data_IF_681695828789
#
_entry.id   IF_681695828789
#
_cell.length_a   1.000
_cell.length_b   1.000
_cell.length_c   1.000
_cell.angle_alpha   90.00
_cell.angle_beta   90.00
_cell.angle_gamma   90.00
#
_symmetry.space_group_name_H-M   'P 1'
#
loop_
_entity.id
_entity.type
_entity.pdbx_description
1 polymer ?
#
# COMPACT_ATOMS: atom_id res chain seq x y z
N UNK A 1 41.32 9.97 5.23
CA UNK A 1 41.09 9.12 4.20
C UNK A 1 40.29 9.97 3.80
N UNK A 2 40.80 10.39 2.23
CA UNK A 2 39.45 10.75 0.96
C UNK A 2 38.41 9.18 1.05
N UNK A 3 37.14 10.07 1.21
CA UNK A 3 36.18 9.61 0.57
C UNK A 3 36.46 9.04 -0.56
N UNK A 4 36.75 7.63 -1.64
CA UNK A 4 36.48 6.64 -2.42
C UNK A 4 35.91 7.39 -3.57
N UNK A 5 36.25 8.76 -4.46
CA UNK A 5 34.96 8.81 -5.52
C UNK A 5 34.93 7.85 -6.37
N UNK A 6 34.83 6.93 -5.82
CA UNK A 6 34.25 5.14 -6.74
C UNK A 6 32.69 5.92 -7.00
N UNK A 7 32.12 6.13 -7.96
CA UNK A 7 30.98 6.41 -8.84
C UNK A 7 30.02 5.72 -8.44
N UNK A 8 30.18 4.20 -8.68
CA UNK A 8 29.37 3.16 -8.57
C UNK A 8 28.82 3.29 -6.91
N UNK A 9 29.39 3.78 -5.99
CA UNK A 9 29.17 3.82 -4.44
C UNK A 9 28.91 5.03 -4.26
N UNK A 10 29.11 6.10 -4.96
CA UNK A 10 28.36 7.53 -4.66
C UNK A 10 26.55 7.58 -5.31
N UNK A 11 26.38 6.34 -6.38
CA UNK A 11 25.34 6.78 -7.22
C UNK A 11 24.34 5.37 -6.56
N UNK A 12 24.33 4.50 -5.18
CA UNK A 12 23.74 3.95 -4.61
C UNK A 12 24.18 2.30 -5.18
N UNK A 13 25.13 1.76 -6.25
CA UNK A 13 25.36 0.57 -6.72
C UNK A 13 25.98 -0.17 -5.62
N UNK A 14 25.56 -0.07 -4.34
CA UNK A 14 26.07 -0.70 -3.35
C UNK A 14 24.97 -2.05 -2.80
N UNK A 15 25.54 -3.20 -3.14
CA UNK A 15 24.40 -4.11 -2.91
C UNK A 15 23.99 -4.63 -1.48
N UNK A 16 22.68 -5.14 -1.44
CA UNK A 16 22.23 -5.25 0.21
C UNK A 16 21.22 -6.03 -0.27
N UNK A 17 20.85 -7.20 0.71
CA UNK A 17 19.66 -8.52 0.35
C UNK A 17 18.34 -7.28 0.18
N UNK A 18 17.66 -8.59 -0.76
CA UNK A 18 16.72 -7.87 -1.59
C UNK A 18 15.32 -7.86 -0.82
N UNK A 19 15.48 -9.10 0.35
CA UNK A 19 14.28 -9.04 1.19
C UNK A 19 14.37 -7.94 1.75
N UNK A 20 13.60 -7.12 1.71
CA UNK A 20 13.33 -6.13 3.16
C UNK A 20 13.27 -6.44 4.72
N UNK A 21 12.66 -7.51 4.87
CA UNK A 21 12.63 -8.85 6.37
C UNK A 21 13.93 -8.89 6.79
N UNK A 22 15.02 -9.57 5.81
CA UNK A 22 16.04 -10.03 6.04
C UNK A 22 16.78 -8.70 6.04
N UNK A 23 17.27 -7.55 5.31
CA UNK A 23 17.50 -6.12 5.69
C UNK A 23 17.62 -5.54 6.72
N UNK A 24 16.25 -5.34 7.40
CA UNK A 24 15.27 -4.63 8.72
C UNK A 24 16.01 -5.92 9.81
N UNK A 25 16.18 -6.95 9.45
CA UNK A 25 16.43 -7.96 10.80
C UNK A 25 18.42 -7.75 10.77
N UNK A 26 18.80 -7.23 10.24
CA UNK A 26 20.24 -7.12 10.37
C UNK A 26 20.15 -5.76 11.62
N UNK A 27 20.91 -5.81 12.75
CA UNK A 27 21.48 -4.91 13.14
C UNK A 27 20.37 -3.61 13.53
N UNK A 28 19.10 -4.47 14.21
CA UNK A 28 18.43 -3.58 14.36
C UNK A 28 18.25 -2.62 15.48
N UNK A 29 17.43 -1.03 15.34
CA UNK A 29 18.11 -0.54 16.06
C UNK A 29 17.39 -0.44 17.52
N UNK A 30 18.05 0.59 18.76
CA UNK A 30 18.10 0.15 20.25
C UNK A 30 16.96 1.48 20.44
N UNK A 31 16.51 2.00 19.84
CA UNK A 31 16.20 3.24 20.02
C UNK A 31 14.99 3.75 18.74
N UNK A 32 13.76 3.73 19.13
CA UNK A 32 12.83 4.46 18.33
C UNK A 32 13.24 5.60 17.31
N UNK A 33 12.42 5.64 15.87
CA UNK A 33 12.94 6.39 15.18
C UNK A 33 12.63 7.82 15.77
N UNK A 34 13.53 8.77 15.21
CA UNK A 34 13.68 10.26 15.82
C UNK A 34 12.49 11.15 14.86
N UNK A 35 12.15 12.07 15.20
CA UNK A 35 11.32 12.95 14.49
C UNK A 35 12.22 13.72 13.38
N UNK A 36 11.92 13.97 12.19
CA UNK A 36 12.57 14.42 10.99
C UNK A 36 11.51 15.62 10.58
N UNK A 37 11.77 16.53 10.84
CA UNK A 37 10.84 17.65 10.16
C UNK A 37 11.62 17.86 8.11
N UNK A 38 10.19 17.85 7.81
CA UNK A 38 10.66 18.11 6.74
C UNK A 38 12.00 19.19 6.27
N UNK A 39 11.95 20.26 7.06
CA UNK A 39 12.60 21.40 7.02
C UNK A 39 14.18 21.15 7.29
N UNK A 40 14.23 19.88 7.64
CA UNK A 40 15.71 19.23 7.75
C UNK A 40 16.37 18.42 6.56
N UNK A 41 15.11 18.15 5.64
CA UNK A 41 15.37 17.59 4.22
C UNK A 41 15.00 18.18 2.91
N UNK A 42 15.59 19.04 2.48
CA UNK A 42 15.54 20.14 1.71
C UNK A 42 15.51 19.38 0.40
N UNK A 43 14.44 20.20 -0.70
CA UNK A 43 14.58 19.42 -2.23
C UNK A 43 16.31 19.73 -2.61
N UNK A 44 16.60 19.46 -2.83
CA UNK A 44 18.20 19.34 -3.51
C UNK A 44 17.30 20.47 -4.84
N UNK A 45 18.88 21.84 -4.83
CA UNK A 45 18.38 22.75 -5.72
C UNK A 45 19.26 23.05 -6.65
N UNK A 46 20.81 21.67 -7.25
CA UNK A 46 21.04 21.53 -8.06
C UNK A 46 20.31 21.76 -9.97
N UNK A 47 21.22 22.47 -10.67
CA UNK A 47 20.31 22.82 -11.97
C UNK A 47 19.52 21.41 -12.66
N UNK A 48 20.53 20.13 -12.01
CA UNK A 48 19.47 18.35 -12.45
C UNK A 48 18.32 18.14 -11.42
N UNK A 49 18.44 18.41 -10.47
CA UNK A 49 17.33 18.35 -9.36
C UNK A 49 16.10 19.68 -10.17
N UNK A 50 16.41 20.58 -9.87
CA UNK A 50 15.14 21.59 -10.18
C UNK A 50 14.60 20.92 -11.70
N UNK A 51 15.84 20.98 -12.86
CA UNK A 51 14.93 20.51 -14.38
C UNK A 51 14.50 19.03 -14.03
N UNK A 52 14.38 18.08 -13.31
CA UNK A 52 13.85 17.20 -13.02
C UNK A 52 12.39 16.93 -12.07
N UNK A 53 12.85 18.30 -11.34
CA UNK A 53 11.59 18.18 -10.22
C UNK A 53 10.53 18.99 -11.05
N UNK A 54 10.75 20.09 -12.08
CA UNK A 54 10.03 20.73 -12.72
C UNK A 54 9.46 19.77 -13.78
N UNK A 55 10.37 18.83 -14.56
CA UNK A 55 9.72 17.74 -15.59
C UNK A 55 8.70 17.01 -14.73
N UNK A 56 9.06 16.62 -14.12
CA UNK A 56 7.99 15.30 -13.09
C UNK A 56 6.27 16.47 -12.15
N UNK A 57 6.66 17.33 -12.03
CA UNK A 57 5.55 18.42 -12.01
C UNK A 57 4.59 18.70 -12.65
N UNK A 58 5.18 19.03 -14.24
CA UNK A 58 4.24 19.46 -15.43
C UNK A 58 4.05 17.67 -16.23
N UNK A 59 4.25 16.84 -15.57
CA UNK A 59 3.53 15.35 -16.13
C UNK A 59 2.81 14.36 -14.86
N UNK A 60 3.48 14.55 -13.98
CA UNK A 60 2.92 13.67 -12.88
C UNK A 60 1.02 14.59 -12.55
N UNK A 61 0.60 13.98 -12.63
CA UNK A 61 -1.09 14.03 -11.56
C UNK A 61 -0.17 14.64 -10.28
N UNK A 62 -1.19 15.62 -9.55
CA UNK A 62 -0.75 16.08 -8.25
C UNK A 62 -0.28 15.41 -7.11
N UNK A 63 -2.00 14.12 -6.85
CA UNK A 63 -1.68 13.21 -5.92
C UNK A 63 -0.48 12.20 -6.31
N UNK A 64 0.17 11.97 -7.30
CA UNK A 64 1.46 11.00 -7.84
C UNK A 64 2.54 12.02 -7.02
N UNK A 65 2.77 13.44 -7.72
CA UNK A 65 3.80 14.24 -7.71
C UNK A 65 4.16 14.51 -6.18
N UNK A 66 2.92 14.91 -5.47
CA UNK A 66 2.65 14.76 -3.87
C UNK A 66 3.16 13.50 -3.21
N UNK A 67 2.79 11.98 -3.83
CA UNK A 67 3.22 10.98 -3.31
C UNK A 67 5.02 10.60 -3.49
N UNK A 68 5.26 10.96 -4.90
CA UNK A 68 7.12 10.84 -5.13
C UNK A 68 7.79 11.60 -4.17
N UNK A 69 7.08 13.60 -3.24
CA UNK A 69 7.53 14.29 -2.49
C UNK A 69 7.50 13.29 -1.03
N UNK A 70 6.34 12.55 -0.69
CA UNK A 70 6.06 12.01 0.60
C UNK A 70 7.51 10.29 0.54
N UNK A 71 7.33 9.81 -0.46
CA UNK A 71 8.68 8.80 -0.53
C UNK A 71 9.91 9.70 -0.34
N UNK A 72 10.53 10.50 -0.77
CA UNK A 72 11.30 11.08 -0.68
C UNK A 72 11.81 11.50 0.98
N UNK A 73 10.73 12.12 1.90
CA UNK A 73 11.15 12.51 3.10
C UNK A 73 10.94 11.28 3.78
N UNK A 74 10.16 10.47 3.53
CA UNK A 74 9.85 9.04 4.28
C UNK A 74 11.43 8.26 4.11
N UNK A 75 11.96 8.41 2.88
CA UNK A 75 13.16 7.58 2.56
C UNK A 75 14.08 8.18 3.12
N UNK A 76 14.27 9.41 3.03
CA UNK A 76 15.81 9.95 3.80
C UNK A 76 15.45 9.62 5.29
N UNK A 77 14.37 10.13 5.82
CA UNK A 77 13.97 9.97 7.40
C UNK A 77 13.86 8.59 7.49
N UNK A 78 13.83 7.02 6.73
CA UNK A 78 14.61 5.87 6.77
C UNK A 78 15.80 6.12 6.85
N UNK A 79 16.55 6.62 5.90
CA UNK A 79 18.11 6.62 5.62
C UNK A 79 19.19 7.16 6.98
N UNK A 80 18.23 8.36 7.39
CA UNK A 80 19.34 8.77 8.64
C UNK A 80 19.22 8.14 9.60
N UNK A 81 17.79 7.14 9.88
CA UNK A 81 17.88 6.20 10.89
C UNK A 81 18.36 4.78 10.98
N UNK A 82 18.07 4.12 10.20
CA UNK A 82 18.56 2.68 9.85
C UNK A 82 19.53 2.60 9.04
N UNK A 83 20.16 3.36 7.92
CA UNK A 83 20.89 3.37 7.45
C UNK A 83 22.09 4.39 6.94
N UNK A 84 22.59 5.15 7.64
CA UNK A 84 23.34 6.32 7.52
C UNK A 84 24.75 6.04 6.93
N UNK A 85 24.92 5.00 6.38
CA UNK A 85 26.36 4.62 5.94
C UNK A 85 26.44 4.43 4.72
N UNK A 86 24.34 5.14 3.94
CA UNK A 86 24.47 4.28 2.72
C UNK A 86 25.25 5.93 1.79
N UNK A 87 25.59 5.62 1.43
CA UNK A 87 26.98 6.96 0.80
C UNK A 87 26.24 7.64 -0.21
N UNK A 88 24.86 7.04 -1.42
CA UNK A 88 24.36 8.05 -2.44
C UNK A 88 23.85 9.21 -1.63
N UNK A 89 24.14 10.36 -2.83
CA UNK A 89 23.86 11.75 -2.18
C UNK A 89 22.02 11.51 -2.25
N UNK A 90 21.52 12.54 -1.67
CA UNK A 90 20.10 12.87 -1.68
C UNK A 90 19.44 13.35 -2.64
N UNK A 91 20.21 14.18 -3.87
CA UNK A 91 19.98 14.56 -5.23
C UNK A 91 19.74 12.89 -5.44
N UNK A 92 20.70 11.85 -6.11
CA UNK A 92 20.22 10.77 -6.59
C UNK A 92 18.92 10.13 -6.31
N UNK A 93 18.95 9.73 -5.05
CA UNK A 93 17.51 9.87 -4.82
C UNK A 93 16.33 10.44 -4.82
N UNK A 94 16.39 11.95 -4.53
CA UNK A 94 15.28 12.41 -5.05
C UNK A 94 15.41 12.37 -6.88
N UNK A 95 15.87 11.82 -7.79
CA UNK A 95 16.01 11.54 -9.15
C UNK A 95 15.01 10.38 -9.14
N UNK A 96 15.49 10.02 -8.24
CA UNK A 96 14.75 8.36 -8.14
C UNK A 96 13.02 8.14 -7.95
N UNK A 97 12.84 9.58 -6.63
CA UNK A 97 11.84 9.28 -6.04
C UNK A 97 10.76 10.09 -7.05
N UNK A 98 11.06 11.06 -7.83
CA UNK A 98 10.14 11.78 -8.73
C UNK A 98 10.18 11.22 -10.16
N UNK A 99 10.67 10.01 -10.95
CA UNK A 99 10.87 9.61 -11.84
C UNK A 99 10.49 8.00 -11.62
N UNK A 100 10.19 7.32 -10.17
CA UNK A 100 10.12 5.93 -10.40
C UNK A 100 8.02 5.77 -10.77
N UNK A 101 6.93 6.86 -10.44
CA UNK A 101 5.89 6.76 -11.55
C UNK A 101 5.56 7.41 -12.46
N UNK A 102 7.11 8.07 -13.60
CA UNK A 102 7.13 8.55 -14.67
C UNK A 102 6.09 7.38 -15.42
N UNK A 103 6.39 6.50 -15.81
CA UNK A 103 5.67 5.62 -16.58
C UNK A 103 3.56 5.34 -16.53
N UNK A 104 3.51 5.98 -15.21
CA UNK A 104 1.90 5.52 -14.60
C UNK A 104 1.01 6.66 -15.16
N UNK A 105 2.09 7.44 -15.94
CA UNK A 105 0.76 9.03 -16.68
C UNK A 105 0.18 8.74 -17.67
N UNK A 106 -0.80 8.59 -17.58
CA UNK A 106 -1.77 8.43 -19.32
C UNK A 106 -1.62 8.19 -19.93
N UNK A 107 -0.42 9.35 -20.84
CA UNK A 107 0.20 9.64 -21.77
C UNK A 107 1.22 8.32 -21.98
N UNK A 108 2.28 8.01 -20.68
CA UNK A 108 3.23 6.97 -21.07
C UNK A 108 2.31 5.66 -21.01
N UNK A 109 1.15 5.35 -19.97
CA UNK A 109 0.42 3.99 -20.29
C UNK A 109 -0.01 3.71 -21.45
N UNK A 110 -0.53 4.39 -22.92
CA UNK A 110 -1.23 4.53 -23.46
C UNK A 110 -0.25 4.56 -24.64
N UNK A 111 1.49 5.10 -24.58
CA UNK A 111 2.24 4.89 -25.58
C UNK A 111 3.28 4.14 -25.39
N UNK A 112 2.86 2.74 -24.80
CA UNK A 112 3.94 1.91 -24.74
C UNK A 112 2.79 0.76 -24.53
N UNK A 113 3.96 -0.41 -24.74
CA UNK A 113 2.91 -1.94 -24.25
C UNK A 113 4.02 -2.58 -23.28
N UNK A 114 5.07 -1.93 -22.76
CA UNK A 114 5.74 -2.32 -21.82
C UNK A 114 5.14 -2.35 -20.61
N UNK A 115 5.37 -2.72 -19.27
CA UNK A 115 5.11 -2.66 -17.99
C UNK A 115 5.27 -0.73 -17.72
N UNK A 116 4.56 -0.63 -16.63
CA UNK A 116 5.26 1.05 -16.43
C UNK A 116 6.20 1.02 -15.35
N UNK A 117 6.89 0.64 -14.93
CA UNK A 117 7.98 0.09 -14.32
C UNK A 117 9.37 -0.21 -15.23
N UNK A 118 8.96 -0.51 -15.92
CA UNK A 118 10.41 -1.11 -17.32
C UNK A 118 10.24 0.46 -18.05
N UNK A 119 9.22 0.57 -18.92
CA UNK A 119 9.00 2.35 -19.38
C UNK A 119 9.38 3.32 -18.44
N UNK A 120 8.85 3.32 -16.82
CA UNK A 120 9.14 4.38 -16.41
C UNK A 120 10.89 4.45 -16.24
N UNK A 121 11.43 3.23 -16.41
CA UNK A 121 12.74 3.33 -16.29
C UNK A 121 13.60 3.90 -17.29
N UNK A 122 13.31 2.83 -18.66
CA UNK A 122 13.92 3.81 -19.76
C UNK A 122 13.81 5.38 -20.10
N UNK A 123 12.40 6.02 -19.68
CA UNK A 123 12.00 7.31 -19.67
C UNK A 123 12.63 8.01 -18.22
N UNK A 124 13.40 7.35 -17.21
CA UNK A 124 14.36 8.07 -16.37
C UNK A 124 15.57 8.37 -16.93
N UNK A 125 16.16 6.77 -17.61
CA UNK A 125 17.67 7.44 -18.38
C UNK A 125 17.33 8.22 -19.62
N UNK A 126 16.40 8.15 -20.31
CA UNK A 126 15.97 9.53 -21.68
C UNK A 126 15.89 10.63 -20.70
N UNK A 127 15.58 10.96 -19.63
CA UNK A 127 14.87 12.58 -19.39
C UNK A 127 16.40 12.89 -18.57
N UNK A 128 16.89 11.79 -17.68
CA UNK A 128 18.07 12.24 -17.16
C UNK A 128 19.48 12.60 -17.88
N UNK A 129 19.23 12.07 -18.98
CA UNK A 129 20.36 12.06 -20.21
C UNK A 129 20.29 13.45 -20.86
N UNK A 130 19.03 13.63 -21.44
CA UNK A 130 18.37 14.22 -22.47
C UNK A 130 19.00 16.05 -22.09
N UNK A 131 19.71 16.33 -23.52
CA UNK A 131 20.37 17.34 -23.95
C UNK A 131 19.00 18.64 -24.50
N UNK A 132 18.10 18.02 -24.74
CA UNK A 132 17.26 18.71 -25.56
C UNK A 132 16.48 20.11 -24.76
N UNK A 133 16.51 21.84 -25.25
CA UNK A 133 15.84 22.01 -24.65
C UNK A 133 14.26 22.52 -24.60
N UNK A 134 13.89 21.67 -25.53
CA UNK A 134 12.21 21.56 -25.58
C UNK A 134 11.22 20.62 -24.57
N UNK A 135 12.61 20.27 -23.57
CA UNK A 135 11.97 18.93 -22.37
C UNK A 135 11.46 19.81 -21.39
N UNK A 136 12.04 20.75 -21.00
CA UNK A 136 11.58 21.93 -20.10
C UNK A 136 12.82 23.38 -19.99
N UNK A 137 11.55 24.48 -19.51
CA UNK A 137 12.35 25.59 -19.71
C UNK A 137 13.28 25.81 -18.23
N UNK A 138 14.54 25.32 -18.47
CA UNK A 138 15.83 25.30 -17.34
C UNK A 138 16.71 24.56 -17.76
N UNK A 139 17.70 25.01 -17.09
CA UNK A 139 19.29 24.71 -17.76
C UNK A 139 19.83 23.18 -18.34
N UNK A 140 20.43 22.90 -18.68
CA UNK A 140 20.97 22.02 -19.65
C UNK A 140 21.80 21.12 -18.95
N UNK A 141 21.24 20.77 -17.57
CA UNK A 141 22.53 20.40 -16.62
C UNK A 141 21.39 18.55 -16.67
N UNK A 142 22.99 17.65 -17.11
CA UNK A 142 22.17 16.11 -17.17
C UNK A 142 22.99 15.01 -16.35
N UNK A 143 22.54 14.38 -15.96
CA UNK A 143 23.25 13.52 -14.95
C UNK A 143 24.16 12.62 -15.72
N UNK A 144 25.13 12.43 -14.64
CA UNK A 144 26.37 11.30 -15.46
C UNK A 144 25.50 9.89 -15.72
N UNK A 145 26.32 9.46 -16.15
CA UNK A 145 25.36 7.97 -17.00
C UNK A 145 25.22 7.41 -15.87
N UNK A 146 26.32 6.96 -14.99
CA UNK A 146 25.99 5.64 -13.85
C UNK A 146 24.92 6.60 -12.81
N UNK A 147 24.49 7.58 -12.83
CA UNK A 147 23.54 8.00 -11.86
C UNK A 147 22.34 8.04 -12.63
N UNK A 148 21.93 8.21 -14.16
CA UNK A 148 21.23 7.93 -14.36
C UNK A 148 20.38 6.35 -14.48
N UNK A 149 21.55 5.65 -14.87
CA UNK A 149 21.55 3.93 -15.00
C UNK A 149 21.14 3.48 -13.61
N UNK A 150 21.41 4.59 -12.45
CA UNK A 150 21.37 3.68 -10.73
C UNK A 150 19.60 4.44 -10.94
N UNK A 151 19.69 5.37 -11.34
CA UNK A 151 18.12 6.06 -11.04
C UNK A 151 17.08 5.17 -11.66
N UNK A 152 17.27 4.41 -13.02
CA UNK A 152 16.88 3.35 -13.69
C UNK A 152 16.35 2.13 -13.25
N UNK A 153 17.73 1.69 -12.80
CA UNK A 153 17.57 0.50 -12.05
C UNK A 153 16.89 0.28 -11.08
N UNK A 154 16.63 1.50 -10.15
CA UNK A 154 15.60 1.78 -8.90
C UNK A 154 14.65 1.56 -9.63
N UNK A 155 14.23 2.78 -10.56
CA UNK A 155 13.09 2.67 -10.78
C UNK A 155 12.69 1.70 -11.67
N UNK A 156 13.39 0.44 -12.13
CA UNK A 156 12.88 -1.10 -12.92
C UNK A 156 12.57 -1.77 -11.79
N UNK A 157 13.20 -1.84 -10.73
CA UNK A 157 12.93 -2.92 -9.38
C UNK A 157 12.15 -1.81 -8.07
N UNK A 158 11.62 -1.09 -7.97
CA UNK A 158 10.58 -0.43 -7.59
C UNK A 158 9.32 -1.47 -6.61
N UNK A 159 8.95 -2.20 -7.52
CA UNK A 159 8.00 -2.99 -7.35
C UNK A 159 8.01 -4.60 -7.46
N UNK A 160 9.38 -4.89 -7.41
CA UNK A 160 9.90 -6.25 -7.78
C UNK A 160 10.84 -6.29 -6.21
N UNK A 161 9.70 -6.78 -5.43
CA UNK A 161 9.57 -7.23 -3.97
C UNK A 161 10.29 -8.71 -3.78
N UNK A 162 11.54 -8.95 -4.74
CA UNK A 162 12.21 -9.91 -4.47
C UNK A 162 12.64 -10.16 -2.68
N UNK A 163 12.33 -11.85 -2.89
CA UNK A 163 12.46 -12.30 -1.22
C UNK A 163 14.04 -12.64 -0.92
N UNK A 164 15.07 -13.16 -2.62
CA UNK A 164 16.36 -13.78 -2.28
C UNK A 164 16.85 -12.67 -3.61
N UNK A 165 18.28 -12.96 -3.67
CA UNK A 165 19.14 -12.42 -4.30
C UNK A 165 19.70 -10.49 -3.29
N UNK A 166 19.78 -10.09 -4.69
CA UNK A 166 20.53 -8.53 -4.00
C UNK A 166 19.87 -7.52 -4.54
N UNK A 167 19.98 -6.01 -4.11
CA UNK A 167 19.65 -5.16 -5.34
C UNK A 167 20.54 -3.92 -4.48
N UNK A 168 19.99 -2.98 -5.22
CA UNK A 168 21.29 -1.39 -4.57
C UNK A 168 20.58 -0.74 -3.89
N UNK A 169 21.27 -0.44 -2.92
CA UNK A 169 21.04 0.49 -1.72
C UNK A 169 19.89 2.10 -2.19
N UNK A 170 20.07 2.11 -3.26
CA UNK A 170 18.76 3.18 -4.29
C UNK A 170 17.96 2.30 -3.83
N UNK A 171 17.60 1.34 -4.76
CA UNK A 171 17.13 0.92 -4.97
C UNK A 171 15.72 0.11 -3.79
N UNK A 172 16.47 -0.32 -3.02
CA UNK A 172 16.13 -1.04 -1.70
C UNK A 172 15.51 0.11 -0.89
N UNK A 173 16.13 1.57 -0.91
CA UNK A 173 15.55 2.91 -0.26
C UNK A 173 14.06 3.09 -0.80
N UNK A 174 13.98 2.91 -1.82
CA UNK A 174 12.74 3.15 -2.63
C UNK A 174 11.83 2.32 -2.53
N UNK A 175 12.24 1.24 -2.81
CA UNK A 175 11.48 0.01 -2.32
C UNK A 175 10.57 0.58 -0.63
N UNK A 176 11.36 0.61 0.45
CA UNK A 176 11.16 0.80 1.68
C UNK A 176 9.92 1.74 1.81
N UNK A 177 10.71 3.13 1.23
CA UNK A 177 9.52 4.44 1.11
C UNK A 177 8.14 4.08 0.10
N UNK A 178 7.82 3.29 -0.60
CA UNK A 178 6.92 3.58 -1.58
C UNK A 178 6.15 2.68 -0.96
N UNK A 179 6.60 1.21 -0.53
CA UNK A 179 5.48 0.43 0.45
C UNK A 179 5.29 1.22 1.85
N UNK A 180 6.03 1.78 2.13
CA UNK A 180 5.24 3.00 3.48
C UNK A 180 4.38 3.79 3.26
N UNK A 181 4.41 4.82 2.14
CA UNK A 181 3.81 5.83 1.90
C UNK A 181 2.33 4.85 1.29
N UNK A 182 2.14 3.79 0.43
CA UNK A 182 1.48 3.28 -0.31
C UNK A 182 0.48 2.70 0.24
N UNK A 183 1.01 1.41 1.70
CA UNK A 183 0.57 0.34 2.33
C UNK A 183 0.66 1.06 3.98
N UNK A 184 1.12 2.01 4.25
CA UNK A 184 2.14 2.31 5.66
C UNK A 184 2.84 1.56 6.62
N UNK A 185 3.37 0.18 6.04
CA UNK A 185 4.03 -0.83 6.26
C UNK A 185 5.69 -0.44 6.74
N UNK A 186 6.14 -0.79 7.43
CA UNK A 186 7.52 -0.01 7.86
C UNK A 186 7.26 1.30 8.84
N UNK A 187 6.03 1.51 9.14
CA UNK A 187 5.56 2.42 10.19
C UNK A 187 6.83 3.05 11.45
N UNK A 188 7.35 1.60 11.80
CA UNK A 188 8.24 2.01 13.39
C UNK A 188 9.80 2.35 12.59
N UNK A 189 9.68 2.46 11.30
CA UNK A 189 11.36 3.08 11.15
C UNK A 189 10.86 4.92 10.32
N UNK A 190 9.68 4.76 11.07
CA UNK A 190 9.60 6.35 10.79
C UNK A 190 8.74 6.91 12.24
N UNK A 191 9.09 8.31 12.80
CA UNK A 191 8.65 8.97 13.83
C UNK A 191 7.35 9.45 13.42
N UNK A 192 5.91 9.11 14.19
CA UNK A 192 4.73 9.45 13.72
C UNK A 192 4.54 10.86 13.69
N UNK A 193 5.30 11.78 14.06
CA UNK A 193 5.12 13.74 13.47
C UNK A 193 5.91 13.73 12.49
N UNK A 194 6.96 12.89 11.92
CA UNK A 194 6.97 12.86 10.53
C UNK A 194 6.00 12.75 9.28
N UNK A 195 5.87 11.64 9.78
CA UNK A 195 4.59 11.40 9.24
C UNK A 195 3.79 12.29 9.10
N UNK A 196 3.22 12.49 9.98
CA UNK A 196 2.28 14.06 9.91
C UNK A 196 2.61 15.35 9.17
N UNK A 197 4.00 15.99 9.53
CA UNK A 197 4.82 16.91 8.75
C UNK A 197 4.68 16.83 7.37
N UNK A 198 5.17 15.53 6.76
CA UNK A 198 5.39 15.09 5.52
C UNK A 198 4.20 15.69 4.90
N UNK A 199 2.97 14.61 5.57
CA UNK A 199 1.60 14.51 5.13
C UNK A 199 0.98 16.07 5.31
N UNK A 200 0.94 16.74 5.56
CA UNK A 200 0.78 18.35 6.11
C UNK A 200 1.76 18.96 4.27
N UNK A 201 3.01 18.72 4.31
CA UNK A 201 3.67 19.63 3.16
C UNK A 201 2.95 18.67 1.80
N UNK A 202 2.74 17.40 1.85
CA UNK A 202 2.45 17.28 0.97
C UNK A 202 1.09 16.12 0.81
N UNK A 203 0.33 16.51 0.68
CA UNK A 203 -1.38 16.06 0.85
C UNK A 203 -1.59 14.94 0.15
N UNK A 204 -1.97 13.58 0.67
CA UNK A 204 -2.08 12.74 -0.17
C UNK A 204 -3.41 13.09 -1.32
N UNK A 205 -4.28 13.55 -1.28
CA UNK A 205 -4.81 13.63 -2.28
C UNK A 205 -5.27 12.59 -2.99
N UNK A 206 -6.24 11.47 -2.14
CA UNK A 206 -6.96 10.56 -2.71
C UNK A 206 -5.66 9.91 -3.05
N UNK A 207 -4.43 9.49 -2.71
CA UNK A 207 -3.34 8.60 -2.88
C UNK A 207 -3.57 7.36 -3.47
N UNK A 208 -4.25 6.79 -2.30
CA UNK A 208 -4.76 5.28 -2.47
C UNK A 208 -5.54 5.01 -3.51
N UNK A 209 -6.46 5.84 -3.71
CA UNK A 209 -7.11 5.66 -4.62
C UNK A 209 -7.04 5.72 -6.25
N UNK A 210 -5.99 6.86 -6.28
CA UNK A 210 -4.92 7.29 -7.02
C UNK A 210 -4.26 5.91 -7.57
N UNK A 211 -3.48 5.51 -6.89
CA UNK A 211 -2.88 4.31 -6.97
C UNK A 211 -3.46 2.41 -7.45
N UNK A 212 -4.62 3.04 -6.71
CA UNK A 212 -5.28 1.53 -7.34
C UNK A 212 -5.64 1.76 -8.62
N UNK A 213 -6.54 2.67 -8.89
CA UNK A 213 -6.77 3.14 -10.29
C UNK A 213 -5.83 3.27 -11.41
N UNK A 214 -4.32 3.30 -11.07
CA UNK A 214 -3.49 3.33 -11.75
C UNK A 214 -2.90 1.57 -12.42
N UNK A 215 -3.17 1.25 -11.40
CA UNK A 215 -2.49 -0.61 -11.08
C UNK A 215 -3.73 -1.43 -11.87
N UNK A 216 -4.65 -1.08 -11.97
CA UNK A 216 -5.73 -1.37 -12.77
C UNK A 216 -5.81 -1.07 -13.86
N UNK A 217 -5.73 0.24 -14.38
CA UNK A 217 -5.75 0.61 -15.80
C UNK A 217 -4.19 0.27 -16.42
N UNK A 218 -3.17 0.28 -16.03
CA UNK A 218 -2.17 -0.71 -15.96
C UNK A 218 -2.43 -2.04 -16.31
N UNK A 219 -3.03 -3.01 -16.00
CA UNK A 219 -3.60 -4.16 -15.56
C UNK A 219 -4.33 -4.39 -17.03
N UNK A 220 -5.48 -3.78 -17.11
CA UNK A 220 -6.61 -3.17 -18.36
C UNK A 220 -6.03 -3.53 -19.63
N UNK A 221 -4.92 -2.36 -19.63
CA UNK A 221 -4.20 -1.62 -20.83
C UNK A 221 -3.28 -2.74 -21.54
N UNK A 222 -2.90 -3.57 -20.52
CA UNK A 222 -1.05 -4.51 -20.41
C UNK A 222 -1.83 -5.65 -19.36
N UNK A 223 -2.26 -6.69 -19.94
CA UNK A 223 -2.43 -7.98 -19.28
C UNK A 223 -1.39 -8.74 -19.12
N UNK A 224 -0.22 -8.55 -19.38
CA UNK A 224 1.00 -9.07 -19.30
C UNK A 224 1.93 -8.51 -18.92
N UNK A 225 1.50 -7.06 -18.01
CA UNK A 225 1.97 -6.07 -16.98
C UNK A 225 2.65 -6.72 -16.06
N UNK A 226 4.14 -6.70 -15.91
CA UNK A 226 4.57 -7.23 -14.54
C UNK A 226 4.11 -6.69 -13.24
N UNK A 227 3.18 -5.34 -13.33
CA UNK A 227 1.67 -5.31 -12.65
C UNK A 227 0.92 -6.36 -11.79
N UNK A 228 0.68 -7.41 -12.78
CA UNK A 228 -0.15 -8.12 -12.68
C UNK A 228 0.48 -9.54 -11.43
N UNK A 229 1.47 -9.05 -11.80
CA UNK A 229 2.07 -10.27 -10.39
C UNK A 229 2.33 -9.52 -9.13
N UNK A 230 0.72 -9.10 -8.88
CA UNK A 230 0.76 -8.23 -7.20
C UNK A 230 -0.75 -9.09 -7.46
N UNK A 231 -1.38 -9.35 -8.17
CA UNK A 231 -2.64 -10.60 -7.99
C UNK A 231 -3.41 -10.48 -6.28
N UNK A 232 -4.30 -8.94 -6.33
CA UNK A 232 -4.62 -8.64 -4.93
C UNK A 232 -5.96 -8.02 -5.57
N UNK A 233 -7.07 -8.16 -4.75
CA UNK A 233 -8.03 -7.28 -4.84
C UNK A 233 -8.05 -6.03 -3.86
N UNK A 234 -7.47 -5.03 -4.78
CA UNK A 234 -7.82 -3.54 -3.95
C UNK A 234 -9.38 -2.72 -4.33
N UNK A 235 -9.84 -3.16 -5.26
CA UNK A 235 -10.89 -2.34 -5.98
C UNK A 235 -11.84 -3.22 -6.82
N UNK A 236 -13.19 -3.11 -7.22
CA UNK A 236 -14.08 -3.69 -8.43
C UNK A 236 -14.19 -2.32 -9.20
N UNK A 237 -13.74 -2.28 -10.66
CA UNK A 237 -14.27 -1.73 -11.94
C UNK A 237 -15.92 -1.75 -11.86
N UNK A 238 -16.51 -0.54 -11.64
CA UNK A 238 -18.02 -0.71 -11.59
C UNK A 238 -18.24 0.85 -11.67
N UNK A 239 -19.40 1.78 -11.96
CA UNK A 239 -19.98 2.84 -12.32
C UNK A 239 -20.91 3.03 -11.35
N UNK A 240 -21.81 1.72 -10.59
CA UNK A 240 -22.83 1.71 -9.60
C UNK A 240 -21.86 2.07 -8.28
N UNK A 241 -22.72 2.54 -7.54
CA UNK A 241 -22.41 3.39 -6.51
C UNK A 241 -22.44 2.79 -5.49
N UNK A 242 -21.79 1.57 -5.26
CA UNK A 242 -21.64 -0.19 -4.30
C UNK A 242 -20.19 0.25 -3.51
N UNK A 243 -19.88 -0.11 -2.49
CA UNK A 243 -18.82 -0.05 -1.77
C UNK A 243 -18.72 -1.23 -1.32
N UNK A 244 -17.26 -1.73 -0.91
CA UNK A 244 -17.58 -3.13 0.31
C UNK A 244 -16.70 -2.45 1.33
N UNK A 245 -17.07 -1.98 2.30
CA UNK A 245 -16.48 -2.27 4.30
C UNK A 245 -16.24 -3.35 4.50
N UNK A 246 -15.00 -3.21 5.15
CA UNK A 246 -14.55 -4.30 5.70
C UNK A 246 -13.31 -4.25 7.40
N UNK A 247 -14.19 -5.47 7.74
CA UNK A 247 -13.68 -4.91 9.19
C UNK A 247 -12.75 -6.09 9.75
N UNK A 248 -11.78 -5.59 10.14
CA UNK A 248 -9.94 -6.43 10.16
C UNK A 248 -10.03 -6.33 12.10
N UNK A 249 -9.37 -7.60 12.27
CA UNK A 249 -9.16 -7.55 14.01
C UNK A 249 -10.18 -8.05 14.34
N UNK A 250 -11.26 -9.12 13.74
CA UNK A 250 -12.78 -9.18 14.32
C UNK A 250 -12.20 -10.33 15.04
N UNK A 251 -12.99 -10.79 15.62
CA UNK A 251 -13.84 -9.90 16.73
C UNK A 251 -13.43 -9.48 17.85
N UNK A 252 -14.04 -8.59 18.15
CA UNK A 252 -13.62 -7.82 20.00
C UNK A 252 -14.69 -7.61 20.26
N UNK A 253 -14.56 -6.69 21.88
CA UNK A 253 -15.84 -6.34 22.37
C UNK A 253 -16.57 -5.13 21.57
N UNK A 254 -15.98 -4.72 20.45
CA UNK A 254 -16.87 -3.68 19.75
C UNK A 254 -17.63 -4.65 18.85
N UNK A 255 -17.44 -5.35 17.97
CA UNK A 255 -18.17 -6.37 16.95
C UNK A 255 -19.54 -5.93 17.48
N UNK A 256 -20.45 -6.48 18.61
CA UNK A 256 -21.75 -6.21 18.67
C UNK A 256 -22.22 -4.84 18.44
N UNK A 257 -21.26 -4.07 18.60
CA UNK A 257 -21.88 -2.47 18.11
C UNK A 257 -21.89 -2.29 17.06
N UNK A 258 -20.38 -2.15 16.55
CA UNK A 258 -20.05 -2.53 14.93
C UNK A 258 -21.72 -3.27 14.00
N UNK A 259 -22.02 -4.30 14.13
CA UNK A 259 -23.18 -4.87 13.89
C UNK A 259 -24.52 -4.06 14.23
N UNK A 260 -24.69 -3.99 14.82
CA UNK A 260 -25.96 -2.69 15.41
C UNK A 260 -26.13 -1.63 14.83
N UNK A 261 -24.68 -1.00 14.24
CA UNK A 261 -24.88 -0.03 12.81
C UNK A 261 -24.77 -0.19 11.97
N UNK A 262 -24.47 -1.47 11.52
CA UNK A 262 -24.47 -2.17 9.98
C UNK A 262 -26.25 -2.16 10.11
N UNK A 263 -26.60 -2.70 10.64
CA UNK A 263 -28.01 -3.49 10.83
C UNK A 263 -29.22 -1.66 10.62
N UNK A 264 -28.76 -0.84 11.61
CA UNK A 264 -29.69 0.54 11.62
C UNK A 264 -29.14 1.40 10.10
N UNK A 265 -28.37 0.65 9.74
CA UNK A 265 -28.28 1.39 8.06
C UNK A 265 -28.63 0.72 6.83
N UNK A 266 -28.88 -0.63 7.03
CA UNK A 266 -29.09 -1.22 5.99
C UNK A 266 -28.26 -1.35 4.74
N UNK A 267 -26.96 -1.79 6.21
CA UNK A 267 -25.47 -1.98 5.43
C UNK A 267 -24.83 -3.23 6.05
N UNK A 268 -24.37 -4.76 5.11
CA UNK A 268 -23.39 -5.46 5.42
C UNK A 268 -22.07 -4.82 5.24
N UNK A 269 -21.12 -6.03 6.14
CA UNK A 269 -19.39 -5.89 5.68
C UNK A 269 -19.27 -7.19 5.67
N UNK A 270 -17.61 -7.28 5.48
CA UNK A 270 -16.89 -8.69 5.19
C UNK A 270 -16.10 -7.92 6.48
N UNK A 271 -15.77 -9.41 7.31
CA UNK A 271 -15.00 -9.57 8.74
C UNK A 271 -13.76 -10.25 8.75
N UNK A 272 -13.04 -9.80 8.48
CA UNK A 272 -11.99 -10.45 8.60
C UNK A 272 -11.08 -11.47 10.19
N UNK A 273 -11.09 -12.47 10.12
CA UNK A 273 -11.23 -12.90 11.56
C UNK A 273 -9.76 -13.39 11.91
N UNK A 274 -9.28 -12.84 12.97
CA UNK A 274 -8.46 -13.79 13.93
C UNK A 274 -8.87 -14.75 14.90
N UNK A 275 -8.35 -16.12 14.34
CA UNK A 275 -8.56 -17.10 14.73
C UNK A 275 -8.71 -16.83 16.51
N UNK A 276 -7.40 -16.39 17.22
CA UNK A 276 -7.16 -16.59 18.31
C UNK A 276 -8.37 -16.00 19.12
N UNK A 277 -8.82 -14.84 18.45
CA UNK A 277 -10.16 -14.07 18.95
C UNK A 277 -11.71 -14.34 19.11
N UNK A 278 -11.54 -16.03 18.97
CA UNK A 278 -13.09 -16.17 18.00
C UNK A 278 -13.67 -17.11 19.54
N UNK A 279 -12.57 -17.71 20.10
CA UNK A 279 -13.13 -18.15 21.51
C UNK A 279 -14.06 -17.42 22.94
N UNK A 280 -15.08 -17.98 22.77
CA UNK A 280 -15.99 -16.98 23.98
C UNK A 280 -16.61 -15.92 22.87
N UNK A 281 -16.41 -15.56 21.42
CA UNK A 281 -16.99 -14.89 20.65
C UNK A 281 -17.83 -15.49 19.58
N UNK A 282 -18.29 -16.80 19.91
CA UNK A 282 -18.96 -17.66 18.42
C UNK A 282 -20.10 -17.43 18.09
N UNK A 283 -21.26 -16.90 19.53
CA UNK A 283 -22.41 -16.20 19.05
C UNK A 283 -22.14 -15.03 18.62
N UNK A 284 -21.54 -13.97 18.44
CA UNK A 284 -21.75 -13.16 17.81
C UNK A 284 -21.00 -13.36 16.20
N UNK A 285 -19.92 -13.97 15.76
CA UNK A 285 -19.95 -14.66 14.33
C UNK A 285 -21.37 -15.33 14.04
N UNK A 286 -21.98 -15.99 14.67
CA UNK A 286 -23.21 -16.42 13.57
C UNK A 286 -24.05 -15.80 13.54
N UNK A 287 -24.05 -14.11 14.49
CA UNK A 287 -24.99 -12.78 14.47
C UNK A 287 -24.75 -12.14 13.27
N UNK A 288 -23.57 -12.08 12.78
CA UNK A 288 -22.82 -11.59 12.31
C UNK A 288 -23.29 -12.28 10.46
N UNK A 289 -23.18 -13.38 10.48
CA UNK A 289 -23.78 -14.20 9.66
C UNK A 289 -25.03 -14.28 8.75
N UNK A 290 -26.12 -14.11 10.65
CA UNK A 290 -27.38 -14.60 10.24
C UNK A 290 -27.84 -12.78 9.75
N UNK A 291 -27.32 -11.96 9.51
CA UNK A 291 -27.72 -10.47 9.46
C UNK A 291 -26.76 -9.91 7.69
N UNK A 292 -26.77 -11.40 7.16
CA UNK A 292 -26.23 -10.58 6.01
C UNK A 292 -24.41 -10.40 5.60
N UNK A 293 -23.90 -10.51 7.06
CA UNK A 293 -22.33 -10.05 7.26
C UNK A 293 -21.73 -10.88 6.68
N UNK A 294 -20.15 -11.04 5.93
CA UNK A 294 -19.36 -12.20 5.37
C UNK A 294 -18.56 -11.94 6.24
N UNK A 295 -17.81 -13.68 6.91
CA UNK A 295 -16.46 -13.88 7.26
C UNK A 295 -15.63 -14.44 6.96
N UNK A 296 -14.20 -13.90 6.69
CA UNK A 296 -13.09 -14.05 6.13
C UNK A 296 -11.95 -14.02 6.81
N UNK A 297 -11.33 -14.90 6.36
CA UNK A 297 -9.57 -15.18 7.38
C UNK A 297 -8.64 -13.92 7.58
N UNK A 298 -7.94 -13.94 8.80
CA UNK A 298 -6.99 -13.10 9.18
C UNK A 298 -5.91 -13.72 9.72
N UNK A 299 -5.59 -15.30 9.31
CA UNK A 299 -4.47 -15.84 10.27
C UNK A 299 -5.21 -16.11 12.01
N UNK A 300 -4.26 -16.60 12.74
CA UNK A 300 -4.53 -16.90 14.05
C UNK A 300 -4.27 -16.39 15.03
N UNK A 301 -2.94 -15.17 14.60
CA UNK A 301 -2.87 -14.29 15.46
C UNK A 301 -2.86 -12.63 14.55
N UNK A 302 -2.37 -11.93 15.41
CA UNK A 302 -2.37 -10.26 15.03
C UNK A 302 -0.89 -10.21 14.79
N UNK A 303 -0.29 -11.14 13.53
CA UNK A 303 1.06 -11.04 13.02
C UNK A 303 1.12 -10.61 11.82
N UNK A 304 2.53 -10.15 11.31
CA UNK A 304 2.91 -10.23 9.47
C UNK A 304 2.94 -11.50 9.52
N UNK A 305 1.69 -12.07 8.62
CA UNK A 305 1.43 -13.46 7.77
C UNK A 305 2.47 -13.45 6.96
N UNK A 306 3.28 -12.63 6.24
CA UNK A 306 4.59 -12.77 5.25
C UNK A 306 5.60 -13.49 6.10
N UNK A 307 5.56 -12.91 7.22
CA UNK A 307 7.09 -13.65 8.16
C UNK A 307 7.07 -15.47 8.44
N UNK A 308 5.88 -15.72 8.55
CA UNK A 308 5.30 -17.03 8.51
C UNK A 308 5.69 -18.00 7.84
N UNK A 309 6.30 -18.91 8.02
CA UNK A 309 6.86 -20.27 7.35
C UNK A 309 5.25 -20.83 6.67
N UNK A 310 5.40 -21.29 4.94
CA UNK A 310 3.83 -21.98 4.67
C UNK A 310 3.19 -22.59 5.43
N UNK A 311 4.40 -23.53 5.95
CA UNK A 311 3.39 -24.79 7.09
C UNK A 311 2.61 -23.64 8.42
N UNK A 312 3.19 -22.75 8.83
CA UNK A 312 2.30 -22.35 10.08
C UNK A 312 1.19 -21.50 9.06
N UNK A 313 1.62 -20.95 7.89
CA UNK A 313 0.54 -20.06 7.95
C UNK A 313 -1.06 -21.05 7.33
N UNK A 314 -0.44 -22.62 6.59
CA UNK A 314 -1.62 -22.81 6.04
C UNK A 314 -2.04 -23.38 6.92
N UNK A 315 -1.81 -24.10 8.35
CA UNK A 315 -2.58 -24.32 9.70
C UNK A 315 -2.91 -23.35 9.95
N UNK A 316 -2.44 -22.19 10.46
CA UNK A 316 -3.67 -20.78 10.61
C UNK A 316 -4.90 -20.65 9.99
N UNK A 317 -4.43 -20.76 8.74
CA UNK A 317 -5.50 -20.56 8.13
C UNK A 317 -6.53 -21.57 7.42
N UNK A 318 -6.23 -22.56 7.98
CA UNK A 318 -7.17 -24.18 8.06
C UNK A 318 -7.95 -24.25 9.15
N UNK A 319 -7.11 -23.91 10.67
CA UNK A 319 -8.16 -23.66 11.98
C UNK A 319 -9.20 -22.98 12.06
N UNK A 320 -8.48 -21.65 11.37
CA UNK A 320 -9.53 -20.21 11.16
C UNK A 320 -10.67 -20.85 10.44
N UNK A 321 -10.42 -21.01 9.27
CA UNK A 321 -11.40 -21.63 7.86
C UNK A 321 -12.43 -22.89 8.90
N UNK A 322 -12.22 -23.36 9.51
CA UNK A 322 -12.65 -24.56 10.13
C UNK A 322 -13.85 -23.80 11.47
N UNK A 323 -13.60 -23.06 12.18
CA UNK A 323 -14.52 -21.54 13.10
C UNK A 323 -15.18 -21.37 12.15
N UNK A 324 -15.05 -20.40 11.17
CA UNK A 324 -15.52 -19.85 10.16
C UNK A 324 -16.79 -20.82 9.30
N UNK A 325 -16.69 -21.63 9.36
CA UNK A 325 -17.67 -22.98 8.83
C UNK A 325 -18.35 -22.72 9.89
N UNK A 326 -17.99 -23.41 11.50
CA UNK A 326 -18.49 -23.67 12.45
C UNK A 326 -20.04 -22.33 12.62
N UNK A 327 -19.23 -21.21 12.37
CA UNK A 327 -19.78 -19.85 12.41
C UNK A 327 -21.19 -19.99 11.50
N UNK A 328 -21.06 -20.04 10.48
CA UNK A 328 -22.10 -20.63 8.88
C UNK A 328 -22.81 -21.57 9.44
N UNK A 329 -22.73 -22.35 9.94
CA UNK A 329 -23.20 -23.83 10.77
C UNK A 329 -24.35 -23.39 11.78
N UNK A 330 -23.95 -22.69 12.64
CA UNK A 330 -24.47 -22.26 13.76
C UNK A 330 -25.63 -20.99 13.36
N UNK A 331 -25.39 -19.84 12.09
CA UNK A 331 -26.38 -19.28 11.60
C UNK A 331 -27.61 -19.95 10.91
N UNK A 332 -27.42 -21.38 10.81
CA UNK A 332 -28.53 -21.99 10.13
C UNK A 332 -27.83 -22.29 8.05
N UNK A 333 -26.97 -21.67 8.11
CA UNK A 333 -26.49 -21.17 6.42
C UNK A 333 -25.27 -22.44 6.15
N UNK A 334 -25.94 -23.25 5.35
CA UNK A 334 -24.98 -24.43 4.81
C UNK A 334 -24.35 -24.30 3.46
N UNK A 335 -24.56 -22.87 2.98
CA UNK A 335 -24.21 -22.40 1.95
C UNK A 335 -22.91 -21.77 1.72
N UNK A 336 -21.90 -21.84 1.76
CA UNK A 336 -20.59 -21.92 1.86
C UNK A 336 -20.18 -20.50 0.60
N UNK A 337 -19.57 -19.47 0.87
CA UNK A 337 -18.88 -18.43 0.15
C UNK A 337 -17.98 -19.25 -1.10
N UNK A 338 -18.51 -19.09 -2.35
CA UNK A 338 -17.93 -19.90 -3.55
C UNK A 338 -16.48 -19.82 -3.75
N UNK A 339 -16.19 -18.24 -3.38
CA UNK A 339 -14.55 -17.92 -2.98
C UNK A 339 -14.13 -17.15 -1.88
N UNK A 340 -13.08 -17.77 -0.94
CA UNK A 340 -12.92 -17.38 0.11
C UNK A 340 -12.07 -16.63 0.17
N UNK A 341 -12.23 -15.50 1.05
CA UNK A 341 -11.22 -14.32 1.34
C UNK A 341 -10.10 -14.19 2.27
N UNK A 342 -9.14 -14.50 2.05
CA UNK A 342 -7.73 -14.06 2.99
C UNK A 342 -7.82 -12.35 3.03
N UNK A 343 -7.15 -11.87 3.97
CA UNK A 343 -6.07 -10.50 4.30
C UNK A 343 -4.74 -10.61 5.17
N UNK A 344 -3.73 -11.04 4.25
CA UNK A 344 -2.26 -11.00 5.46
C UNK A 344 -2.22 -9.84 6.43
N UNK A 345 -2.76 -10.59 7.74
CA UNK A 345 -1.51 -10.01 8.79
C UNK A 345 -0.81 -8.29 8.39
N UNK A 346 -0.58 -7.11 9.37
CA UNK A 346 -0.04 -6.22 8.40
C UNK A 346 -0.17 -5.19 7.09
N UNK A 347 -1.25 -6.16 6.00
CA UNK A 347 -1.26 -5.65 4.95
C UNK A 347 -0.28 -6.03 3.76
N UNK A 348 0.43 -7.29 4.47
CA UNK A 348 1.47 -7.38 3.46
C UNK A 348 1.90 -8.96 2.82
N UNK A 349 1.76 -9.31 1.47
CA UNK A 349 2.26 -10.04 1.07
C UNK A 349 3.47 -10.43 -0.18
N UNK A 350 3.81 -11.45 0.13
CA UNK A 350 5.33 -11.98 -1.06
C UNK A 350 4.55 -12.84 -1.75
N UNK A 351 5.20 -13.54 -3.46
CA UNK A 351 4.98 -14.13 -4.12
C UNK A 351 4.68 -15.73 -3.43
N UNK A 352 5.37 -15.90 -2.42
CA UNK A 352 5.39 -17.09 -2.03
C UNK A 352 4.23 -17.42 -1.45
N UNK A 353 3.36 -15.92 -0.34
CA UNK A 353 2.25 -16.30 0.03
C UNK A 353 1.52 -16.46 -0.86
N UNK A 354 0.88 -15.52 -1.87
CA UNK A 354 0.47 -15.22 -2.61
C UNK A 354 -0.09 -17.19 -3.49
N UNK A 355 0.99 -17.70 -3.98
CA UNK A 355 1.03 -18.81 -4.37
C UNK A 355 0.49 -19.68 -3.31
N UNK A 356 0.98 -19.87 -1.99
CA UNK A 356 0.04 -20.52 -1.26
C UNK A 356 -1.50 -20.22 -0.73
N UNK A 357 -1.90 -18.89 -0.59
CA UNK A 357 -3.11 -18.34 -0.54
C UNK A 357 -3.93 -18.97 -1.69
N UNK A 358 -3.64 -18.73 -2.44
CA UNK A 358 -3.93 -19.18 -3.79
C UNK A 358 -4.56 -20.79 -4.16
N UNK A 359 -3.52 -22.00 -3.67
CA UNK A 359 -3.29 -22.97 -3.81
C UNK A 359 -4.47 -23.55 -2.47
N UNK A 360 -4.53 -22.79 -1.43
CA UNK A 360 -5.50 -23.23 -0.31
C UNK A 360 -6.66 -22.56 -0.58
N UNK A 361 -7.10 -21.96 -1.89
CA UNK A 361 -8.60 -21.45 -2.24
C UNK A 361 -9.23 -20.70 -1.87
N UNK A 362 -8.08 -19.88 -1.53
CA UNK A 362 -8.42 -18.04 -0.81
C UNK A 362 -7.50 -17.02 -2.45
N UNK A 363 -8.90 -15.88 -1.81
CA UNK A 363 -8.40 -14.56 -2.64
C UNK A 363 -7.86 -13.75 -1.59
N UNK A 364 -6.89 -12.96 -2.42
CA UNK A 364 -5.96 -11.98 -1.56
C UNK A 364 -6.68 -10.97 -1.10
N UNK A 365 -7.65 -9.86 -0.16
CA UNK A 365 -7.73 -8.80 -0.40
C UNK A 365 -7.16 -8.21 0.57
N UNK A 366 -7.07 -6.98 0.04
CA UNK A 366 -6.57 -5.22 0.59
C UNK A 366 -7.80 -4.38 0.86
N UNK A 367 -7.53 -3.34 -0.22
CA UNK A 367 -8.45 -2.27 -0.57
C UNK A 367 -7.68 -0.94 -0.56
N UNK A 368 -8.85 -0.24 -1.28
CA UNK A 368 -8.14 1.08 -2.01
C UNK A 368 -8.51 1.92 -1.02
N UNK A 369 -9.38 2.14 0.11
CA UNK A 369 -9.47 3.01 1.10
C UNK A 369 -8.71 2.20 2.52
N UNK A 370 -7.87 2.91 2.74
CA UNK A 370 -7.18 2.68 4.26
C UNK A 370 -6.74 4.29 5.16
N UNK A 371 -8.31 4.32 6.52
CA UNK A 371 -7.56 5.57 6.57
C UNK A 371 -6.72 5.66 7.79
N UNK A 372 -5.47 4.62 8.11
CA UNK A 372 -4.30 4.25 8.85
C UNK A 372 -5.23 4.29 10.24
N UNK A 373 -5.92 3.63 10.82
CA UNK A 373 -7.00 3.65 12.28
C UNK A 373 -6.41 2.87 12.59
N UNK A 374 -5.80 1.95 12.75
CA UNK A 374 -4.73 1.36 14.26
C UNK A 374 -3.49 2.23 13.98
N UNK A 375 -3.13 3.65 13.68
CA UNK A 375 -2.53 4.22 13.78
C UNK A 375 -2.67 5.76 14.48
N UNK A 376 -3.97 5.67 13.86
CA UNK A 376 -4.78 7.43 14.14
C UNK A 376 -5.68 7.30 14.84
N UNK A 377 -5.44 7.37 16.17
CA UNK A 377 -6.69 7.61 17.20
C UNK A 377 -7.63 8.36 17.27
N UNK A 378 -7.93 8.95 16.25
CA UNK A 378 -9.42 10.33 15.78
C UNK A 378 -9.48 10.37 14.76
N UNK A 379 -11.12 9.74 15.42
CA UNK A 379 -12.07 9.12 14.36
C UNK A 379 -12.92 10.20 13.20
N UNK A 380 -12.74 11.15 13.65
CA UNK A 380 -13.27 12.52 12.86
C UNK A 380 -12.36 12.27 11.20
N UNK A 381 -10.70 12.37 11.47
CA UNK A 381 -9.83 12.28 11.02
C UNK A 381 -9.74 11.18 9.77
N UNK A 382 -10.36 10.13 10.29
CA UNK A 382 -10.37 8.75 10.08
C UNK A 382 -11.60 8.69 9.16
N UNK A 383 -12.64 9.27 9.19
CA UNK A 383 -14.51 9.52 8.58
C UNK A 383 -13.92 10.11 7.82
N UNK A 384 -13.46 11.65 7.47
CA UNK A 384 -13.19 12.36 6.75
C UNK A 384 -12.20 12.01 5.88
N UNK A 385 -10.99 11.10 5.74
CA UNK A 385 -10.32 10.21 4.92
C UNK A 385 -11.20 9.69 4.28
N UNK A 386 -11.76 8.66 4.81
CA UNK A 386 -12.54 7.51 4.00
C UNK A 386 -13.72 7.97 3.02
N UNK A 387 -14.35 8.86 3.26
CA UNK A 387 -15.38 10.13 2.79
C UNK A 387 -14.58 10.99 2.39
N UNK A 388 -13.34 11.14 1.88
CA UNK A 388 -12.89 11.94 0.88
C UNK A 388 -12.15 10.86 -0.28
N UNK A 389 -11.98 9.49 0.05
CA UNK A 389 -11.37 8.40 -0.67
C UNK A 389 -12.54 7.87 -1.36
N UNK A 390 -13.44 7.53 -1.24
CA UNK A 390 -14.65 6.65 -1.38
C UNK A 390 -14.98 6.82 -2.94
N UNK A 391 -15.23 6.10 -3.61
CA UNK A 391 -15.39 6.04 -5.25
C UNK A 391 -16.38 4.68 -5.23
N UNK A 392 -16.81 4.71 -6.59
CA UNK A 392 -18.10 3.42 -6.83
C UNK A 392 -16.77 2.27 -7.31
N UNK A 393 -17.02 1.17 -6.06
CA UNK A 393 -15.91 -0.11 -6.08
C UNK A 393 -15.22 -0.34 -5.52
N UNK A 394 -15.09 0.93 -4.49
CA UNK A 394 -13.90 0.76 -3.21
C UNK A 394 -14.26 -0.29 -2.29
N UNK A 395 -12.47 -0.82 -1.73
CA UNK A 395 -12.96 -1.61 -0.86
C UNK A 395 -12.12 -0.91 1.28
N UNK A 396 -13.26 -0.57 1.28
CA UNK A 396 -12.90 0.34 2.76
C UNK A 396 -12.21 -1.05 3.59
N UNK A 397 -11.33 -0.61 4.50
CA UNK A 397 -10.50 -1.21 5.66
C UNK A 397 -10.50 -0.27 6.83
N UNK A 398 -11.66 -1.11 8.12
CA UNK A 398 -11.39 -0.14 8.92
C UNK A 398 -11.13 -1.66 10.14
N UNK A 399 -10.78 -1.51 11.43
CA UNK A 399 -10.35 -2.58 12.61
C UNK A 399 -11.11 -2.30 13.31
N UNK A 400 -11.50 -4.02 14.08
CA UNK A 400 -12.43 -3.96 14.76
C UNK A 400 -12.23 -3.34 16.31
N UNK A 401 -10.88 -3.84 16.51
CA UNK A 401 -9.98 -3.75 17.90
C UNK A 401 -9.59 -2.27 18.39
N UNK A 402 -11.00 -1.24 18.38
CA UNK A 402 -10.32 0.26 18.08
C UNK A 402 -11.48 0.84 18.85
N UNK A 403 -11.59 1.80 19.74
CA UNK A 403 -12.48 2.43 20.35
C UNK A 403 -12.99 3.68 19.37
N UNK A 404 -12.40 4.68 18.43
CA UNK A 404 -12.59 4.95 17.83
C UNK A 404 -13.55 4.70 16.60
N UNK A 405 -13.41 3.30 16.13
CA UNK A 405 -14.15 2.74 14.74
C UNK A 405 -15.82 2.71 14.76
N UNK A 406 -16.36 2.63 15.94
CA UNK A 406 -17.93 2.60 16.22
C UNK A 406 -18.18 4.20 15.86
N UNK A 407 -17.43 5.11 16.47
CA UNK A 407 -17.94 6.35 16.42
C UNK A 407 -17.45 7.07 15.10
N UNK A 408 -16.39 6.86 14.02
CA UNK A 408 -16.09 6.48 12.90
C UNK A 408 -17.20 6.07 11.83
N UNK A 409 -17.67 4.61 12.11
CA UNK A 409 -18.74 4.30 11.69
C UNK A 409 -19.87 5.12 11.74
N UNK A 410 -20.20 5.75 12.52
CA UNK A 410 -21.47 6.51 13.25
C UNK A 410 -21.79 7.79 11.89
N UNK A 411 -20.45 8.36 11.73
CA UNK A 411 -20.42 9.10 11.09
C UNK A 411 -19.75 8.98 9.34
N UNK A 412 -19.68 7.60 9.28
CA UNK A 412 -19.63 7.04 7.67
C UNK A 412 -20.49 6.78 6.88
N UNK A 413 -21.10 5.97 7.43
CA UNK A 413 -22.45 4.65 6.98
C UNK A 413 -23.62 6.17 6.96
N UNK A 414 -23.99 6.47 7.34
CA UNK A 414 -25.53 8.33 6.88
C UNK A 414 -24.60 8.37 5.71
N UNK A 415 -23.11 9.14 5.82
CA UNK A 415 -22.94 9.56 4.79
C UNK A 415 -22.59 9.20 3.51
N UNK A 416 -22.41 7.76 3.32
CA UNK A 416 -22.04 7.05 2.30
C UNK A 416 -23.61 6.86 1.65
N UNK A 417 -24.88 6.48 2.53
CA UNK A 417 -26.05 6.64 2.32
C UNK A 417 -26.62 7.90 1.25
N UNK A 418 -26.37 8.61 1.92
CA UNK A 418 -26.95 10.08 1.79
C UNK A 418 -26.31 10.55 -0.09
N UNK A 419 -25.29 10.14 0.01
CA UNK A 419 -24.01 9.72 -1.20
C UNK A 419 -24.99 9.06 -2.28
N UNK A 420 -24.97 8.34 -2.37
CA UNK A 420 -26.27 7.35 -2.67
C UNK A 420 -25.59 5.88 -2.60
N UNK A 421 -24.65 5.49 -2.26
CA UNK A 421 -23.66 4.60 -1.85
C UNK A 421 -24.52 3.13 -1.31
N UNK A 422 -24.46 1.65 -1.66
CA UNK A 422 -24.70 1.22 -1.00
C UNK A 422 -23.87 0.07 -0.06
N UNK A 423 -23.41 -0.51 1.09
CA UNK A 423 -23.00 -0.48 1.61
C UNK A 423 -22.60 -2.13 1.59
N UNK A 424 -21.54 -3.00 1.59
CA UNK A 424 -21.94 -4.28 0.77
C UNK A 424 -20.78 -5.03 1.31
N UNK A 425 -20.77 -6.43 1.64
CA UNK A 425 -19.53 -7.59 1.47
C UNK A 425 -18.76 -7.30 0.35
N UNK A 426 -17.45 -7.46 0.60
CA UNK A 426 -16.76 -8.39 -0.53
C UNK A 426 -17.25 -9.00 -1.75
N UNK A 427 -17.97 -10.24 -1.79
CA UNK A 427 -17.74 -11.00 -2.40
C UNK A 427 -19.47 -10.47 -2.72
N UNK A 428 -20.07 -9.89 -2.31
CA UNK A 428 -21.17 -9.05 -2.92
C UNK A 428 -20.49 -8.02 -3.97
N UNK A 429 -19.65 -6.77 -3.92
CA UNK A 429 -19.32 -5.98 -4.44
C UNK A 429 -18.44 -7.12 -5.83
N UNK A 430 -17.94 -8.11 -5.62
CA UNK A 430 -17.40 -9.32 -7.32
C UNK A 430 -18.30 -9.09 -7.69
N UNK A 431 -19.57 -9.05 -7.66
CA UNK A 431 -20.98 -9.64 -8.77
C UNK A 431 -21.38 -8.07 -9.39
N UNK A 432 -20.39 -6.90 -9.07
CA UNK A 432 -20.20 -5.91 -10.39
C UNK A 432 -19.44 -5.34 -11.04
N UNK A 433 -18.67 -6.78 -11.07
CA UNK A 433 -17.09 -7.22 -11.98
C UNK A 433 -17.74 -6.76 -13.67
N UNK A 434 -17.84 -5.70 -14.54
CA UNK A 434 -17.95 -5.56 -15.86
C UNK A 434 -19.44 -5.44 -15.92
N UNK A 435 -20.05 -4.51 -14.95
CA UNK A 435 -21.45 -3.86 -14.97
C UNK A 435 -21.27 -2.71 -15.31
#
# INVERSE_FOLDING_TARGET
MCPSNDPVSAYGFTPVVSSAAELLAIDPPTTPAPFIAVAEVPIPETPLAQRINEYAKSNLLEPTYNHSLRVYHFGLAIKRYRFPDWAFTDETYFLACLLHDIGTTQKNLESTRMSFEFFGGLKALQVLQNLKPSFVGGAVAVAPKDQAESVAEAVIRHQDLCEKGKITTLGQLLQLATIFDNTGSYANLIHPSTIQDVSNHFPRLKWSSCFAGTIHEENRLKPWAHTTTLDVLFRVDTNKRVVALTIDDAPSIHTPAILRLLQSHNATATFFLIGSQIPGNESVLADLVRTGNELANHAMYDEPSRALSDDVLAEQMKVVHARIQEAYLAAGNTAQPENWLFRPGSGFFSSRMRTLVKELGYRLVLGDVYPHDPQVPFWKLNASHILSMVKPGSIIICHDCREWTVPMLQKVLPELSRRGYRVVTVSELLKEIGS
#
